data_IF_811441950071
#
_entry.id   IF_811441950071
#
_cell.length_a   1.000
_cell.length_b   1.000
_cell.length_c   1.000
_cell.angle_alpha   90.00
_cell.angle_beta   90.00
_cell.angle_gamma   90.00
#
_symmetry.space_group_name_H-M   'P 1'
#
loop_
_entity.id
_entity.type
_entity.pdbx_description
1 polymer ?
#
# COMPACT_ATOMS: atom_id res chain seq x y z
N UNK A 1 8.63 11.04 -12.73
CA UNK A 1 7.34 10.49 -12.39
C UNK A 1 5.95 11.61 -12.19
N UNK A 2 4.61 11.06 -12.33
CA UNK A 2 3.49 11.97 -12.67
C UNK A 2 2.33 11.16 -11.71
N UNK A 3 1.67 12.46 -10.72
CA UNK A 3 0.71 11.64 -10.37
C UNK A 3 -0.37 12.61 -10.74
N UNK A 4 -1.91 11.78 -11.20
CA UNK A 4 -3.03 12.24 -11.87
C UNK A 4 -4.21 11.64 -10.60
N UNK A 5 -5.49 12.96 -10.63
CA UNK A 5 -6.15 12.66 -9.45
C UNK A 5 -7.40 12.74 -10.90
N UNK A 6 -8.14 11.62 -10.62
CA UNK A 6 -9.87 11.66 -11.27
C UNK A 6 -10.96 11.84 -10.43
N UNK A 7 -11.90 12.89 -10.47
CA UNK A 7 -12.60 12.87 -9.56
C UNK A 7 -13.82 12.61 -10.33
N UNK A 8 -14.75 11.50 -10.60
CA UNK A 8 -15.87 10.92 -11.54
C UNK A 8 -17.19 12.31 -10.84
N UNK A 9 -18.18 13.16 -11.79
CA UNK A 9 -19.04 13.61 -11.64
C UNK A 9 -20.18 13.03 -10.61
N UNK A 10 -20.02 12.31 -11.11
CA UNK A 10 -21.64 10.86 -10.64
C UNK A 10 -21.51 9.80 -9.43
N UNK A 11 -19.92 9.58 -9.16
CA UNK A 11 -19.44 8.74 -7.90
C UNK A 11 -18.69 9.38 -7.06
N UNK A 12 -18.78 9.27 -5.84
CA UNK A 12 -18.11 9.49 -4.61
C UNK A 12 -16.99 9.06 -4.83
N UNK A 13 -15.75 9.24 -5.70
CA UNK A 13 -14.75 8.50 -4.86
C UNK A 13 -13.65 9.34 -5.59
N UNK A 14 -12.20 9.05 -5.55
CA UNK A 14 -11.09 9.67 -6.64
C UNK A 14 -10.26 8.36 -6.97
N UNK A 15 -9.54 8.81 -8.31
CA UNK A 15 -8.91 7.47 -9.10
C UNK A 15 -7.83 7.89 -9.11
N UNK A 16 -6.70 7.61 -8.53
CA UNK A 16 -5.43 7.88 -8.70
C UNK A 16 -4.74 6.93 -9.15
N UNK A 17 -3.92 7.95 -10.48
CA UNK A 17 -2.79 7.43 -11.41
C UNK A 17 -1.35 7.86 -10.91
N UNK A 18 -0.53 6.74 -10.33
CA UNK A 18 0.88 6.76 -10.36
C UNK A 18 1.86 6.40 -11.43
N UNK A 19 2.50 7.25 -12.28
CA UNK A 19 3.51 6.79 -12.96
C UNK A 19 4.88 7.08 -12.65
N UNK A 20 5.33 6.34 -13.50
CA UNK A 20 6.87 6.69 -13.49
C UNK A 20 7.72 5.99 -15.43
N UNK A 21 8.07 7.10 -15.74
CA UNK A 21 9.32 6.96 -17.06
C UNK A 21 10.42 6.82 -17.09
N UNK A 22 11.23 6.35 -17.99
CA UNK A 22 12.36 6.43 -18.64
C UNK A 22 13.45 6.27 -17.16
N UNK A 23 13.07 5.30 -15.93
CA UNK A 23 13.43 4.43 -14.91
C UNK A 23 14.88 3.97 -15.34
N UNK A 24 16.46 4.45 -15.03
CA UNK A 24 17.27 3.42 -15.02
C UNK A 24 17.40 2.45 -14.83
N UNK A 25 18.12 1.35 -15.33
CA UNK A 25 18.08 0.27 -14.75
C UNK A 25 19.19 0.24 -13.75
N UNK A 26 19.21 -0.12 -12.96
CA UNK A 26 20.09 -0.45 -11.74
C UNK A 26 20.44 -1.79 -11.29
N UNK A 27 21.62 -2.09 -10.71
CA UNK A 27 22.05 -3.19 -10.27
C UNK A 27 21.93 -3.13 -8.19
N UNK A 28 21.89 -1.42 -8.12
CA UNK A 28 21.76 -1.77 -6.68
C UNK A 28 20.26 -1.84 -6.19
N UNK A 29 20.05 -2.46 -4.96
CA UNK A 29 18.91 -2.24 -4.12
C UNK A 29 18.03 -1.22 -4.31
N UNK A 30 16.75 -0.74 -4.64
CA UNK A 30 15.65 0.38 -4.04
C UNK A 30 14.46 -0.39 -4.30
N UNK A 31 13.95 0.54 -3.99
CA UNK A 31 12.24 0.17 -3.50
C UNK A 31 11.91 1.92 -3.76
N UNK A 32 10.34 1.94 -4.64
CA UNK A 32 9.17 2.92 -4.84
C UNK A 32 8.61 2.81 -4.07
N UNK A 33 7.49 3.86 -3.43
CA UNK A 33 6.74 3.47 -2.56
C UNK A 33 5.88 4.99 -2.91
N UNK A 34 4.47 4.00 -2.74
CA UNK A 34 3.32 5.16 -2.36
C UNK A 34 2.64 5.31 -1.23
N UNK A 35 2.72 6.56 -0.21
CA UNK A 35 2.13 6.28 0.93
C UNK A 35 0.90 7.13 1.12
N UNK A 36 -0.34 6.68 1.88
CA UNK A 36 -1.35 7.05 2.08
C UNK A 36 -1.13 6.94 3.83
N UNK A 37 -1.12 8.27 4.46
CA UNK A 37 -1.24 8.85 5.31
C UNK A 37 -2.85 9.22 5.66
N UNK A 38 -3.80 9.10 6.04
CA UNK A 38 -5.02 9.81 6.19
C UNK A 38 -5.26 9.79 7.55
N UNK A 39 -5.96 10.38 8.36
CA UNK A 39 -5.92 11.38 9.63
C UNK A 39 -6.90 10.32 10.33
N UNK A 40 -6.39 9.43 11.04
CA UNK A 40 -7.75 8.44 11.95
C UNK A 40 -7.43 8.70 13.04
N UNK A 41 -8.02 8.90 14.13
CA UNK A 41 -8.68 9.40 15.52
C UNK A 41 -8.25 7.73 16.52
N UNK A 42 -8.80 6.82 15.74
CA UNK A 42 -7.97 5.66 16.42
C UNK A 42 -7.19 4.35 15.70
N UNK A 43 -6.27 3.97 15.81
CA UNK A 43 -5.17 2.97 14.73
C UNK A 43 -6.17 1.69 14.71
N UNK A 44 -6.92 0.99 15.73
CA UNK A 44 -7.90 -0.11 15.82
C UNK A 44 -9.10 0.03 14.80
N UNK A 45 -9.22 1.24 13.93
CA UNK A 45 -10.01 0.85 12.71
C UNK A 45 -9.49 0.22 11.50
N UNK A 46 -8.04 0.14 11.55
CA UNK A 46 -7.78 -0.20 9.94
C UNK A 46 -7.79 -1.61 9.70
N UNK A 47 -8.39 -2.13 8.90
CA UNK A 47 -8.08 -3.58 8.27
C UNK A 47 -7.43 -3.64 6.66
N UNK A 48 -7.63 -5.15 6.02
CA UNK A 48 -6.54 -5.10 5.05
C UNK A 48 -7.16 -6.43 4.50
N UNK A 49 -7.34 -6.87 3.22
CA UNK A 49 -7.75 -8.36 2.82
C UNK A 49 -7.16 -8.93 2.42
N UNK A 50 -7.41 -10.40 2.69
CA UNK A 50 -6.64 -11.21 2.72
C UNK A 50 -6.94 -12.95 2.80
N UNK A 51 -6.86 -13.80 1.46
CA UNK A 51 -7.68 -14.91 1.57
C UNK A 51 -8.89 -14.53 1.20
N UNK A 52 -9.74 -13.46 0.95
CA UNK A 52 -11.25 -12.93 0.99
C UNK A 52 -11.50 -12.52 2.43
N UNK A 53 -10.83 -12.81 3.19
CA UNK A 53 -11.25 -12.13 4.42
C UNK A 53 -10.84 -10.72 4.82
N UNK A 54 -11.12 -9.51 5.76
CA UNK A 54 -11.02 -8.82 6.04
C UNK A 54 -10.18 -8.93 7.59
N UNK A 55 -8.65 -8.88 7.61
CA UNK A 55 -7.74 -8.70 8.74
C UNK A 55 -7.30 -7.72 9.66
N UNK A 56 -7.29 -7.74 10.64
CA UNK A 56 -6.73 -6.26 11.66
C UNK A 56 -5.08 -6.57 11.28
N UNK A 57 -4.70 -5.38 10.93
CA UNK A 57 -2.89 -5.71 10.86
C UNK A 57 -1.94 -5.76 12.48
N UNK A 58 -3.19 -5.81 13.38
CA UNK A 58 -2.57 -5.75 14.95
C UNK A 58 -3.45 -7.81 15.01
N UNK A 59 -3.27 -8.00 14.72
CA UNK A 59 -4.40 -9.82 14.15
C UNK A 59 -3.61 -10.38 13.38
N UNK A 60 -2.11 -10.51 14.08
CA UNK A 60 -1.35 -11.37 13.24
C UNK A 60 -0.33 -12.53 14.02
N UNK A 61 -0.26 -13.41 13.67
CA UNK A 61 0.55 -14.30 14.91
C UNK A 61 1.93 -13.81 14.91
N UNK A 62 2.19 -14.11 16.29
CA UNK A 62 3.95 -13.96 16.61
C UNK A 62 4.77 -14.30 15.58
N UNK A 63 5.94 -13.54 15.17
CA UNK A 63 6.48 -13.73 14.21
C UNK A 63 6.01 -14.30 12.65
N UNK A 64 5.03 -13.87 12.59
CA UNK A 64 4.07 -14.31 11.23
C UNK A 64 4.12 -12.20 10.19
N UNK A 65 5.17 -11.46 10.36
CA UNK A 65 5.36 -10.02 9.89
C UNK A 65 4.14 -9.14 9.81
N UNK A 66 3.61 -8.43 10.85
CA UNK A 66 2.71 -8.07 10.97
C UNK A 66 2.75 -6.31 10.26
N UNK A 67 4.02 -6.01 9.82
CA UNK A 67 4.09 -4.79 9.09
C UNK A 67 3.78 -4.88 7.24
N UNK A 68 3.97 -6.42 6.82
CA UNK A 68 3.85 -6.20 5.24
C UNK A 68 2.83 -7.37 5.12
N UNK A 69 2.56 -6.75 4.22
CA UNK A 69 1.23 -7.59 3.47
C UNK A 69 1.05 -7.85 2.11
N UNK A 70 0.66 -9.02 1.66
CA UNK A 70 0.02 -8.98 0.22
C UNK A 70 -1.83 -8.71 0.35
N UNK A 71 -2.33 -7.93 -0.14
CA UNK A 71 -3.42 -7.65 -0.45
C UNK A 71 -4.29 -8.07 -1.55
N UNK A 72 -4.90 -8.27 -1.86
CA UNK A 72 -6.10 -8.88 -2.96
C UNK A 72 -6.79 -7.43 -3.67
N UNK A 73 -7.63 -6.62 -2.70
CA UNK A 73 -7.83 -5.63 -2.67
C UNK A 73 -7.86 -4.15 -2.22
N UNK A 74 -7.17 -4.24 -1.01
CA UNK A 74 -6.23 -2.97 -0.74
C UNK A 74 -6.89 -2.89 1.00
N UNK A 75 -6.48 -1.41 1.69
CA UNK A 75 -7.23 -1.66 2.68
C UNK A 75 -8.12 -0.39 3.58
N UNK A 76 -8.55 -0.75 4.35
CA UNK A 76 -9.76 0.13 4.84
C UNK A 76 -9.60 0.62 6.42
N UNK A 77 -10.28 1.43 6.66
CA UNK A 77 -10.32 2.08 7.97
C UNK A 77 -12.20 2.26 8.54
N UNK A 78 -12.57 2.00 9.41
CA UNK A 78 -13.69 2.21 9.94
C UNK A 78 -13.53 2.52 11.00
N UNK A 79 -14.37 3.73 11.62
CA UNK A 79 -14.60 4.52 12.92
C UNK A 79 -15.92 4.81 13.09
N UNK A 80 -16.73 4.30 14.16
CA UNK A 80 -18.53 5.08 14.01
C UNK A 80 -19.27 5.33 12.49
N UNK A 81 -19.13 6.38 11.93
CA UNK A 81 -20.24 6.69 10.97
C UNK A 81 -19.00 6.69 9.76
N UNK A 82 -17.85 6.65 9.69
CA UNK A 82 -16.67 7.13 8.83
C UNK A 82 -16.23 5.47 8.38
N UNK A 83 -15.73 5.84 7.15
CA UNK A 83 -15.47 4.59 6.34
C UNK A 83 -14.35 5.57 5.33
N UNK A 84 -13.13 4.90 5.39
CA UNK A 84 -12.16 5.34 4.29
C UNK A 84 -11.63 3.77 3.62
N UNK A 85 -11.39 3.91 2.51
CA UNK A 85 -10.85 2.78 1.64
C UNK A 85 -9.88 2.98 0.87
N UNK A 86 -8.56 2.17 0.34
CA UNK A 86 -7.58 2.54 -0.83
C UNK A 86 -8.02 0.88 -1.76
N UNK A 87 -8.59 0.39 -2.70
CA UNK A 87 -7.81 -0.20 -3.64
C UNK A 87 -6.90 -0.43 -4.42
N UNK A 88 -6.12 -1.02 -4.13
CA UNK A 88 -5.12 -1.10 -5.17
C UNK A 88 -5.33 -1.97 -6.20
N UNK A 89 -5.18 -1.34 -7.84
CA UNK A 89 -5.44 -1.90 -8.88
C UNK A 89 -4.17 -2.98 -9.45
N UNK A 90 -3.08 -2.67 -9.23
CA UNK A 90 -1.81 -3.30 -10.07
C UNK A 90 -0.69 -3.57 -8.96
N UNK A 91 -1.08 -3.18 -7.54
CA UNK A 91 0.10 -3.46 -6.42
C UNK A 91 -0.26 -4.00 -5.07
N UNK A 92 0.17 -5.85 -5.19
CA UNK A 92 -0.82 -5.92 -3.76
C UNK A 92 0.26 -5.86 -2.64
N UNK A 93 1.35 -4.95 -2.70
CA UNK A 93 2.18 -5.47 -1.12
C UNK A 93 1.78 -3.86 -1.05
N UNK A 94 1.59 -4.00 0.54
CA UNK A 94 1.88 -2.81 1.21
C UNK A 94 2.67 -3.34 2.71
N UNK A 95 2.70 -2.17 3.27
CA UNK A 95 3.18 -2.14 4.46
C UNK A 95 3.12 -0.81 5.51
N UNK A 96 2.74 -1.32 6.74
CA UNK A 96 2.41 -0.68 7.92
C UNK A 96 3.45 0.24 8.61
N UNK A 97 3.75 1.59 8.74
CA UNK A 97 4.78 2.35 9.35
C UNK A 97 5.95 2.74 8.73
N UNK A 98 6.45 1.87 8.40
CA UNK A 98 7.69 1.62 7.63
C UNK A 98 7.93 1.31 6.24
N UNK A 99 8.45 2.55 5.38
CA UNK A 99 8.79 2.19 3.77
C UNK A 99 10.01 1.09 3.36
N UNK A 100 10.39 -0.11 4.39
CA UNK A 100 11.25 -1.31 4.64
C UNK A 100 11.28 -2.11 3.05
N UNK A 101 11.46 -2.69 2.24
CA UNK A 101 11.85 -3.71 1.62
C UNK A 101 11.85 -5.10 2.28
N UNK A 102 12.36 -4.91 3.53
CA UNK A 102 12.76 -6.03 3.88
C UNK A 102 12.25 -5.59 5.78
N UNK A 103 11.59 -5.29 6.10
CA UNK A 103 11.32 -5.79 7.77
C UNK A 103 10.98 -6.94 8.62
N UNK A 104 11.74 -6.86 9.12
CA UNK A 104 12.23 -8.30 10.61
C UNK A 104 11.44 -8.01 11.92
N UNK A 105 10.75 -6.87 11.92
CA UNK A 105 10.29 -6.31 13.31
C UNK A 105 9.73 -7.58 13.68
N UNK A 106 9.31 -7.84 15.09
CA UNK A 106 8.70 -8.75 15.89
C UNK A 106 7.63 -7.44 16.25
N UNK A 107 7.60 -6.16 16.72
CA UNK A 107 6.92 -5.54 16.79
C UNK A 107 5.41 -5.24 16.20
N UNK A 108 4.30 -4.66 16.99
CA UNK A 108 2.88 -4.39 16.17
C UNK A 108 3.53 -3.00 15.01
N UNK A 109 2.54 -2.80 13.94
CA UNK A 109 2.96 -1.98 13.22
C UNK A 109 2.25 -0.79 13.98
N UNK A 110 3.25 0.41 13.43
CA UNK A 110 1.92 1.97 13.76
C UNK A 110 1.84 2.45 12.30
N UNK A 111 0.46 2.38 12.18
CA UNK A 111 -0.77 2.83 10.96
C UNK A 111 -0.52 4.29 10.89
N UNK A 112 -0.38 4.73 12.18
CA UNK A 112 0.35 6.52 11.94
C UNK A 112 1.07 6.99 11.27
N UNK A 113 2.13 5.99 11.12
CA UNK A 113 3.44 6.91 10.46
C UNK A 113 3.13 6.40 8.13
N UNK A 114 2.37 5.57 8.52
CA UNK A 114 1.89 5.57 7.16
C UNK A 114 1.17 4.30 6.64
N UNK A 115 0.40 3.75 5.62
CA UNK A 115 0.58 2.56 4.63
C UNK A 115 0.81 2.87 3.71
N UNK A 116 2.22 2.27 2.71
CA UNK A 116 2.67 2.37 2.22
C UNK A 116 2.42 1.00 1.18
N UNK A 117 2.38 1.30 -0.69
CA UNK A 117 2.32 0.75 -1.28
C UNK A 117 3.48 0.46 -1.36
N UNK A 118 4.09 -0.80 -1.89
CA UNK A 118 5.11 -1.46 -2.85
C UNK A 118 5.23 -1.13 -4.23
N UNK A 119 5.72 -0.12 -4.93
CA UNK A 119 5.08 -0.11 -6.42
C UNK A 119 6.61 -0.95 -6.98
N UNK A 120 7.09 -0.87 -6.58
CA UNK A 120 8.76 -1.67 -7.24
C UNK A 120 9.49 -1.72 -6.03
N UNK A 121 9.84 -3.25 -5.71
CA UNK A 121 11.13 -3.42 -5.14
C UNK A 121 11.87 -4.63 -5.20
N UNK A 122 13.31 -4.43 -5.82
CA UNK A 122 14.35 -5.04 -6.21
C UNK A 122 15.24 -5.98 -5.32
N UNK A 123 15.11 -5.24 -4.18
CA UNK A 123 15.64 -6.20 -3.15
C UNK A 123 15.18 -7.66 -2.53
N UNK A 124 13.76 -7.89 -3.35
CA UNK A 124 13.54 -9.76 -3.29
C UNK A 124 13.43 -10.06 -4.69
N UNK A 125 14.59 -10.38 -5.04
CA UNK A 125 14.67 -10.93 -6.63
C UNK A 125 13.29 -11.71 -7.19
N UNK A 126 12.86 -12.92 -6.20
CA UNK A 126 11.72 -13.59 -6.88
C UNK A 126 10.19 -12.81 -7.15
N UNK A 127 10.15 -11.65 -6.70
CA UNK A 127 8.86 -10.86 -6.94
C UNK A 127 9.07 -9.56 -7.33
N UNK A 128 9.95 -9.48 -7.67
CA UNK A 128 10.34 -8.16 -8.69
C UNK A 128 12.03 -8.26 -10.19
N UNK A 129 11.41 -7.61 -10.82
CA UNK A 129 12.44 -8.01 -12.01
C UNK A 129 14.00 -6.62 -11.27
N UNK A 130 15.45 -7.39 -11.50
CA UNK A 130 15.68 -7.39 -10.96
C UNK A 130 16.64 -5.63 -11.37
N UNK A 131 16.59 -5.37 -12.81
CA UNK A 131 17.08 -4.80 -13.60
C UNK A 131 16.04 -3.68 -14.08
N UNK A 132 14.84 -3.29 -13.13
CA UNK A 132 13.56 -2.97 -14.18
C UNK A 132 13.98 -1.26 -14.92
N UNK A 133 13.82 -1.11 -15.90
CA UNK A 133 13.66 0.05 -16.10
C UNK A 133 12.56 0.24 -17.36
N UNK A 134 11.74 -0.08 -16.85
CA UNK A 134 9.99 0.28 -18.37
C UNK A 134 9.71 1.26 -17.44
N UNK A 135 8.58 2.31 -17.97
CA UNK A 135 7.12 2.75 -17.35
C UNK A 135 6.72 1.78 -17.01
N UNK A 136 5.65 2.44 -16.27
CA UNK A 136 4.54 1.81 -15.29
C UNK A 136 3.75 2.94 -14.86
N UNK A 137 2.06 2.25 -14.80
CA UNK A 137 1.50 2.80 -13.98
C UNK A 137 0.99 2.00 -13.18
N UNK A 138 0.14 2.47 -11.98
CA UNK A 138 0.29 2.49 -10.56
C UNK A 138 -1.41 2.92 -10.45
N UNK A 139 -2.10 2.06 -10.33
CA UNK A 139 -4.27 2.48 -10.46
C UNK A 139 -4.63 2.28 -9.10
N UNK A 140 -4.85 3.42 -8.67
CA UNK A 140 -5.73 3.09 -7.24
C UNK A 140 -7.27 4.03 -7.29
N UNK A 141 -7.91 3.11 -6.11
CA UNK A 141 -9.05 4.21 -6.32
C UNK A 141 -9.17 4.48 -4.47
N UNK A 142 -10.31 5.58 -4.41
CA UNK A 142 -9.98 6.06 -3.04
C UNK A 142 -11.41 6.15 -2.75
N UNK A 143 -11.97 6.12 -1.64
CA UNK A 143 -14.03 5.88 -1.54
C UNK A 143 -13.24 6.93 0.10
N UNK A 144 -14.41 7.30 0.29
CA UNK A 144 -14.92 7.82 1.83
C UNK A 144 -16.35 8.12 2.22
N UNK A 145 -16.68 8.02 3.34
CA UNK A 145 -17.78 8.52 3.77
C UNK A 145 -18.35 8.48 4.81
#
# INVERSE_FOLDING_TARGET
MFLEFLLPKREPLIRLNFYWFTKPATRLPEALWLSFRPIATSQQGWTLDKCGEEISPFDVVPSGNPQMHAVERGFRYREQQHEFSVELLDVPLIAFGEMSPLSFSRSQPDPSAGIHCSLFNNAWGTNYVQWFSEDMRCRFVIRAS
#
